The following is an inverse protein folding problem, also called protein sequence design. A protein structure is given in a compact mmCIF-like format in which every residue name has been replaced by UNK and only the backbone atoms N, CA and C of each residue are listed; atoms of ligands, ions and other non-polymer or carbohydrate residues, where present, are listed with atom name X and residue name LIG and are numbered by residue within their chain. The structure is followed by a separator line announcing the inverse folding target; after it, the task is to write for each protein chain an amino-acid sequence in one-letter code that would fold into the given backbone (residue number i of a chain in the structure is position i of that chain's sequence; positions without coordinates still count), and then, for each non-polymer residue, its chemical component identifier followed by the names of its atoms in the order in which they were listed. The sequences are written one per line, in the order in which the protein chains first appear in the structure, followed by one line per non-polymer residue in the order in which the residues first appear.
data_IF_839803906754
#
_entry.id   IF_839803906754
#
_cell.length_a   1.000
_cell.length_b   1.000
_cell.length_c   1.000
_cell.angle_alpha   90.00
_cell.angle_beta   90.00
_cell.angle_gamma   90.00
#
_symmetry.space_group_name_H-M   'P 1'
#
loop_
_entity.id
_entity.type
_entity.pdbx_description
1 polymer ?
#
# COMPACT_ATOMS: atom_id res chain seq x y z
N UNK A 1 15.80 -1.35 11.51
CA UNK A 1 14.51 -1.59 10.68
C UNK A 1 14.24 -0.17 10.43
N UNK A 2 14.21 0.07 8.98
CA UNK A 2 13.56 1.40 8.19
C UNK A 2 12.12 1.33 8.67
N UNK A 3 11.59 2.60 9.17
CA UNK A 3 10.35 2.69 9.10
C UNK A 3 9.49 3.08 7.69
N UNK A 4 8.70 2.70 7.46
CA UNK A 4 7.49 2.95 6.35
C UNK A 4 7.77 4.28 6.09
N UNK A 5 7.73 4.97 5.04
CA UNK A 5 7.39 6.42 4.55
C UNK A 5 5.62 7.01 5.00
N UNK A 6 5.04 5.57 4.62
CA UNK A 6 3.63 5.57 5.23
C UNK A 6 3.57 6.33 6.81
N UNK A 7 4.39 5.65 7.66
CA UNK A 7 4.21 5.90 8.94
C UNK A 7 4.82 6.55 9.47
N UNK A 8 5.40 8.04 8.97
CA UNK A 8 6.49 9.09 9.08
C UNK A 8 5.05 10.36 8.84
N UNK A 9 3.95 10.07 7.88
CA UNK A 9 3.41 11.21 7.89
C UNK A 9 1.89 10.28 8.04
N UNK A 10 1.45 9.49 8.77
CA UNK A 10 0.21 8.86 9.20
C UNK A 10 0.13 9.79 10.29
N UNK A 11 0.32 10.56 11.42
CA UNK A 11 0.02 11.12 12.68
C UNK A 11 -0.61 12.72 11.93
N UNK A 12 -0.39 13.29 11.12
CA UNK A 12 -0.70 14.32 10.55
C UNK A 12 -2.15 14.28 9.94
N UNK A 13 -2.07 13.05 8.63
CA UNK A 13 -3.34 12.84 8.03
C UNK A 13 -4.64 12.33 9.06
N UNK A 14 -4.11 11.60 10.23
CA UNK A 14 -5.03 11.63 11.26
C UNK A 14 -5.83 12.61 11.88
N UNK A 15 -4.64 13.44 12.00
CA UNK A 15 -5.69 14.48 12.48
C UNK A 15 -6.66 15.35 11.53
N UNK A 16 -6.01 15.71 10.77
CA UNK A 16 -6.75 16.07 9.02
C UNK A 16 -7.93 15.34 8.80
N UNK A 17 -7.93 14.16 9.21
CA UNK A 17 -9.55 13.63 8.92
C UNK A 17 -10.39 13.59 10.21
N UNK A 18 -9.91 13.78 11.35
CA UNK A 18 -10.74 13.92 12.68
C UNK A 18 -11.16 15.53 12.23
N UNK A 19 -10.79 15.97 11.86
CA UNK A 19 -10.75 17.89 11.64
C UNK A 19 -12.14 17.64 10.81
N UNK A 20 -12.61 16.84 10.01
CA UNK A 20 -13.48 16.24 8.76
C UNK A 20 -14.56 15.56 9.04
N UNK A 21 -14.51 14.95 10.38
CA UNK A 21 -15.33 14.22 11.25
C UNK A 21 -17.28 15.57 11.83
N UNK A 22 -17.67 14.00 11.53
CA UNK A 22 -19.02 15.48 12.10
C UNK A 22 -18.75 15.57 13.52
N UNK A 23 -19.63 16.12 14.12
CA UNK A 23 -19.48 16.46 15.72
C UNK A 23 -20.27 15.11 16.28
N UNK A 24 -20.71 15.06 16.10
CA UNK A 24 -21.48 13.34 16.89
C UNK A 24 -20.33 12.10 16.53
N UNK A 25 -19.78 12.10 14.91
CA UNK A 25 -19.05 11.24 15.41
C UNK A 25 -17.24 11.24 16.31
N UNK A 26 -16.74 12.61 16.16
CA UNK A 26 -15.97 12.85 17.13
C UNK A 26 -16.48 12.86 18.95
N UNK A 27 -17.51 12.60 18.97
CA UNK A 27 -17.97 12.57 20.68
C UNK A 27 -17.91 11.02 20.49
N UNK A 28 -18.58 10.31 19.38
CA UNK A 28 -18.50 8.87 19.36
C UNK A 28 -16.87 8.29 19.85
N UNK A 29 -15.76 8.77 18.73
CA UNK A 29 -14.53 8.52 18.92
C UNK A 29 -14.19 9.26 20.22
N UNK A 30 -14.24 10.23 20.70
CA UNK A 30 -14.06 10.32 21.87
C UNK A 30 -13.96 9.55 22.85
N UNK A 31 -15.79 9.15 23.25
CA UNK A 31 -16.19 7.97 24.57
C UNK A 31 -15.35 7.06 23.97
N UNK A 32 -15.03 6.38 22.70
CA UNK A 32 -14.50 5.07 22.65
C UNK A 32 -12.77 5.26 22.65
N UNK A 33 -12.22 6.45 22.55
CA UNK A 33 -10.85 6.83 23.48
C UNK A 33 -10.98 6.38 24.64
N UNK A 34 -11.89 7.59 25.26
CA UNK A 34 -12.06 7.09 26.97
C UNK A 34 -11.97 5.65 27.36
N UNK A 35 -13.24 4.94 26.83
CA UNK A 35 -13.14 3.53 27.56
C UNK A 35 -12.26 2.55 26.93
N UNK A 36 -11.48 2.45 25.79
CA UNK A 36 -9.78 1.78 25.55
C UNK A 36 -8.63 2.43 26.26
N UNK A 37 -8.96 3.78 26.96
CA UNK A 37 -7.93 4.41 27.40
C UNK A 37 -6.82 4.39 26.52
N UNK A 38 -7.00 5.10 25.15
CA UNK A 38 -6.16 5.09 24.42
C UNK A 38 -6.05 6.80 23.76
N UNK A 39 -5.39 6.67 22.84
CA UNK A 39 -5.51 8.27 21.97
C UNK A 39 -6.70 8.29 20.56
N UNK A 40 -7.53 9.37 20.79
CA UNK A 40 -8.27 9.21 19.47
C UNK A 40 -7.82 9.08 18.20
N UNK A 41 -6.90 9.37 17.99
CA UNK A 41 -5.92 9.09 16.75
C UNK A 41 -5.50 7.84 16.47
N UNK A 42 -5.48 7.03 18.16
CA UNK A 42 -4.83 6.05 17.70
C UNK A 42 -5.65 5.00 17.10
N UNK A 43 -7.08 4.85 17.97
CA UNK A 43 -8.21 4.52 17.89
C UNK A 43 -8.87 4.61 16.22
N UNK A 44 -9.18 5.60 15.28
CA UNK A 44 -9.12 5.99 14.48
C UNK A 44 -8.37 5.25 13.37
N UNK A 45 -6.81 5.37 13.72
CA UNK A 45 -6.42 4.65 12.68
C UNK A 45 -6.36 2.98 12.65
N UNK A 46 -6.41 3.04 14.03
CA UNK A 46 -6.79 0.98 13.83
C UNK A 46 -8.18 0.73 13.34
N UNK A 47 -8.90 1.74 13.65
CA UNK A 47 -10.55 1.40 12.76
C UNK A 47 -10.33 1.51 11.27
N UNK A 48 -9.79 2.26 11.29
CA UNK A 48 -9.25 2.67 9.46
C UNK A 48 -8.62 1.81 8.88
N UNK A 49 -7.55 1.00 9.44
CA UNK A 49 -6.98 0.48 9.17
C UNK A 49 -7.57 -1.35 9.15
N UNK A 50 -8.87 -1.25 10.11
CA UNK A 50 -9.77 -2.40 9.69
C UNK A 50 -10.81 -1.90 8.66
N UNK A 51 -11.48 -0.70 8.45
CA UNK A 51 -12.12 -0.33 7.99
C UNK A 51 -11.28 -0.85 5.50
N UNK A 52 -10.22 -0.34 6.12
CA UNK A 52 -9.42 -0.62 4.56
C UNK A 52 -9.49 -2.30 4.19
N UNK A 53 -8.74 -2.98 5.68
CA UNK A 53 -8.96 -4.44 5.26
C UNK A 53 -9.90 -4.98 5.00
N UNK A 54 -11.26 -4.61 5.37
CA UNK A 54 -12.25 -5.43 4.47
C UNK A 54 -12.82 -4.69 3.42
N UNK A 55 -12.30 -3.68 3.07
CA UNK A 55 -12.88 -2.83 1.59
C UNK A 55 -11.88 -3.11 0.40
N UNK A 56 -10.74 -3.38 1.03
CA UNK A 56 -9.58 -3.70 0.09
C UNK A 56 -9.99 -5.12 -0.92
N UNK A 57 -10.52 -4.47 -2.57
CA UNK A 57 -10.62 -5.80 -3.13
C UNK A 57 -9.55 -6.84 -3.09
N UNK A 58 -9.56 -7.88 -3.20
CA UNK A 58 -9.11 -9.33 -3.86
C UNK A 58 -8.06 -8.60 -4.26
N UNK A 59 -6.71 -8.92 -4.42
CA UNK A 59 -5.97 -8.40 -5.57
C UNK A 59 -6.25 -9.45 -6.76
N UNK A 60 -6.67 -9.03 -7.98
CA UNK A 60 -7.36 -9.66 -9.06
C UNK A 60 -5.84 -10.24 -9.83
N UNK A 61 -5.66 -11.61 -8.98
CA UNK A 61 -4.24 -12.71 -9.00
C UNK A 61 -3.66 -12.59 -10.80
N UNK A 62 -4.96 -12.52 -12.01
CA UNK A 62 -5.01 -13.02 -12.88
C UNK A 62 -4.34 -11.67 -13.94
N UNK A 63 -5.05 -10.61 -13.04
CA UNK A 63 -4.33 -9.48 -13.53
C UNK A 63 -2.70 -9.37 -13.08
N UNK A 64 -2.13 -9.73 -11.80
CA UNK A 64 -0.94 -9.59 -11.57
C UNK A 64 -0.30 -10.90 -12.55
N UNK A 65 -0.72 -12.06 -12.39
CA UNK A 65 0.33 -12.82 -13.08
C UNK A 65 0.44 -12.61 -14.69
N UNK A 66 -0.72 -11.88 -15.18
CA UNK A 66 -0.79 -11.44 -16.73
C UNK A 66 0.50 -10.26 -16.89
N UNK A 67 0.53 -9.44 -16.26
CA UNK A 67 1.64 -8.23 -15.93
C UNK A 67 2.94 -8.63 -15.67
N UNK A 68 2.99 -9.80 -14.74
CA UNK A 68 4.38 -10.31 -14.77
C UNK A 68 4.87 -11.41 -15.87
N UNK A 69 4.01 -12.01 -16.48
CA UNK A 69 4.53 -13.25 -17.65
C UNK A 69 4.56 -11.60 -18.71
N UNK A 70 4.33 -10.48 -18.85
CA UNK A 70 4.40 -9.32 -19.84
C UNK A 70 5.83 -9.09 -19.61
N UNK A 71 6.46 -8.85 -18.43
CA UNK A 71 7.61 -8.29 -17.98
C UNK A 71 8.68 -9.34 -18.30
N UNK A 72 8.23 -10.64 -17.90
CA UNK A 72 9.24 -11.75 -17.49
C UNK A 72 9.61 -11.84 -19.43
N UNK A 73 8.36 -11.93 -20.61
CA UNK A 73 8.57 -11.88 -21.88
C UNK A 73 9.64 -10.79 -22.61
N UNK A 74 9.29 -9.88 -21.99
CA UNK A 74 10.20 -8.64 -22.25
C UNK A 74 11.63 -8.37 -21.83
N UNK A 75 12.08 -9.28 -20.59
CA UNK A 75 13.65 -9.41 -20.30
C UNK A 75 14.25 -10.38 -21.08
N UNK A 76 13.35 -11.68 -21.24
CA UNK A 76 14.16 -13.07 -21.94
C UNK A 76 14.13 -12.33 -23.37
N UNK A 77 13.31 -11.66 -23.88
CA UNK A 77 13.82 -11.20 -25.81
C UNK A 77 14.58 -10.50 -25.53
N UNK A 78 14.97 -9.48 -24.16
CA UNK A 78 16.14 -8.60 -24.51
C UNK A 78 17.25 -9.34 -23.98
N UNK A 79 17.45 -10.42 -23.15
CA UNK A 79 18.35 -10.88 -23.20
C UNK A 79 18.79 -12.23 -24.06
N UNK A 80 17.94 -12.46 -24.64
CA UNK A 80 18.28 -12.97 -25.98
C UNK A 80 18.67 -12.34 -26.76
N UNK A 81 18.11 -11.35 -27.07
CA UNK A 81 18.88 -10.10 -28.20
C UNK A 81 19.97 -9.80 -27.79
N UNK A 82 20.76 -9.56 -26.37
CA UNK A 82 21.74 -9.37 -26.06
C UNK A 82 22.70 -10.66 -26.01
N UNK A 83 22.45 -11.46 -25.90
CA UNK A 83 22.90 -13.32 -26.39
C UNK A 83 23.07 -13.39 -27.33
N UNK A 84 22.25 -12.89 -28.76
CA UNK A 84 22.68 -12.72 -30.09
C UNK A 84 23.57 -12.18 -30.82
N UNK A 85 23.62 -10.76 -30.09
CA UNK A 85 24.56 -10.12 -30.63
C UNK A 85 26.19 -10.06 -30.42
N UNK A 86 25.94 -10.29 -29.20
CA UNK A 86 27.34 -10.70 -28.15
C UNK A 86 27.75 -11.90 -29.39
N UNK A 87 26.63 -12.89 -29.69
CA UNK A 87 27.45 -14.49 -30.46
C UNK A 87 27.84 -14.17 -31.63
N UNK A 88 27.06 -12.73 -32.39
CA UNK A 88 27.75 -12.17 -33.60
C UNK A 88 28.73 -11.75 -33.22
N UNK A 89 29.27 -10.52 -32.47
CA UNK A 89 30.45 -10.20 -32.14
C UNK A 89 31.65 -11.11 -31.78
N UNK A 90 31.21 -12.50 -31.55
CA UNK A 90 32.18 -13.54 -31.00
C UNK A 90 32.54 -14.67 -32.36
N UNK A 91 31.77 -13.76 -33.22
CA UNK A 91 31.87 -14.59 -34.84
C UNK A 91 32.60 -14.08 -36.24
N UNK A 92 33.02 -12.67 -35.87
CA UNK A 92 34.13 -12.07 -36.72
C UNK A 92 35.46 -12.04 -35.89
#
# INVERSE_FOLDING_TARGET
MARSPLEEHAPDVTREIMGRLSPEAMRTLRAVSEMRNRPAEDVLREELRGYIADKLPLPDVEAIIHAMGERFYALGYACGTAKRFLRKLRGE
#
